data_IF_738041215997
#
_entry.id   IF_738041215997
#
_cell.length_a   1.000
_cell.length_b   1.000
_cell.length_c   1.000
_cell.angle_alpha   90.00
_cell.angle_beta   90.00
_cell.angle_gamma   90.00
#
_symmetry.space_group_name_H-M   'P 1'
#
loop_
_entity.id
_entity.type
_entity.pdbx_description
1 polymer ?
#
# COMPACT_ATOMS: atom_id res chain seq x y z
N UNK A 1 -1.21 10.64 0.25
CA UNK A 1 -1.38 12.52 -0.38
C UNK A 1 -0.49 12.72 -1.78
N UNK A 2 -1.25 12.90 -2.40
CA UNK A 2 -0.78 13.37 -3.89
C UNK A 2 -1.04 14.79 -4.41
N UNK A 3 -0.14 15.18 -5.34
CA UNK A 3 -0.38 16.39 -6.26
C UNK A 3 -1.05 15.78 -8.17
N UNK A 4 -1.85 16.78 -7.97
CA UNK A 4 -2.10 17.04 -9.46
C UNK A 4 -1.36 18.04 -10.45
N UNK A 5 -0.63 18.21 -11.85
CA UNK A 5 -0.50 18.58 -12.91
C UNK A 5 -1.02 20.30 -12.17
N UNK A 6 -2.28 20.47 -12.19
CA UNK A 6 -2.74 21.89 -12.16
C UNK A 6 -2.61 22.29 -10.70
N UNK A 7 -1.88 21.77 -9.67
CA UNK A 7 -2.08 22.24 -8.35
C UNK A 7 -3.07 21.75 -6.98
N UNK A 8 -3.94 21.06 -7.62
CA UNK A 8 -4.71 20.36 -6.82
C UNK A 8 -4.39 19.32 -5.81
N UNK A 9 -4.71 19.19 -4.52
CA UNK A 9 -4.20 17.99 -3.56
C UNK A 9 -5.29 17.34 -3.63
N UNK A 10 -5.02 15.73 -3.71
CA UNK A 10 -5.33 14.87 -3.51
C UNK A 10 -5.10 13.84 -2.26
N UNK A 11 -6.50 13.26 -1.48
CA UNK A 11 -6.02 12.27 -0.49
C UNK A 11 -6.59 11.05 -1.20
N UNK A 12 -6.17 9.49 -1.26
CA UNK A 12 -6.33 8.39 -1.14
C UNK A 12 -6.19 7.59 -0.23
N UNK A 13 -7.06 5.90 0.13
CA UNK A 13 -6.40 5.19 1.02
C UNK A 13 -5.28 4.36 0.19
N UNK A 14 -5.61 4.46 -0.79
CA UNK A 14 -4.32 3.85 -1.75
C UNK A 14 -3.70 4.48 -2.72
N UNK A 15 -2.18 4.07 -3.10
CA UNK A 15 -1.48 5.13 -4.02
C UNK A 15 -2.03 4.52 -5.75
N UNK A 16 -2.59 3.37 -6.11
CA UNK A 16 -2.76 2.76 -6.99
C UNK A 16 -3.74 4.09 -7.82
N UNK A 17 -4.54 4.83 -6.70
CA UNK A 17 -5.62 5.92 -7.18
C UNK A 17 -4.92 7.06 -7.80
N UNK A 18 -3.88 7.20 -7.34
CA UNK A 18 -2.98 8.35 -7.48
C UNK A 18 -2.07 8.29 -9.64
N UNK A 19 -1.81 6.68 -9.67
CA UNK A 19 -1.61 6.27 -10.98
C UNK A 19 -2.18 6.92 -11.89
N UNK A 20 -3.88 5.88 -11.54
CA UNK A 20 -5.03 6.17 -12.63
C UNK A 20 -5.47 7.45 -12.72
N UNK A 21 -4.96 8.41 -11.80
CA UNK A 21 -5.74 9.83 -12.58
C UNK A 21 -4.44 10.92 -12.68
N UNK A 22 -3.49 10.13 -12.61
CA UNK A 22 -2.23 11.19 -13.18
C UNK A 22 -1.77 11.91 -11.57
N UNK A 23 -1.67 11.74 -10.82
CA UNK A 23 -1.18 12.84 -9.90
C UNK A 23 0.05 12.05 -9.08
N UNK A 24 1.33 13.07 -9.09
CA UNK A 24 2.57 12.75 -8.26
C UNK A 24 1.90 12.20 -6.89
N UNK A 25 2.62 11.20 -6.36
CA UNK A 25 2.77 10.73 -4.89
C UNK A 25 3.85 12.01 -4.25
N UNK A 26 2.97 12.36 -2.78
CA UNK A 26 4.06 13.10 -1.68
C UNK A 26 4.46 12.62 -1.25
N UNK A 27 3.68 11.81 -0.24
CA UNK A 27 3.86 11.49 1.15
C UNK A 27 2.94 10.86 1.88
N UNK A 28 3.00 9.47 2.96
CA UNK A 28 1.72 9.16 3.93
C UNK A 28 1.17 10.26 4.57
N UNK A 29 0.07 9.70 4.97
CA UNK A 29 -0.57 10.82 6.47
C UNK A 29 0.26 9.71 7.45
N UNK A 30 0.90 10.49 8.59
CA UNK A 30 1.12 9.39 9.96
C UNK A 30 0.10 9.20 10.84
N UNK A 31 0.34 8.08 11.89
CA UNK A 31 -0.65 8.02 12.80
C UNK A 31 -0.56 9.35 13.53
N UNK A 32 -1.94 9.73 13.96
CA UNK A 32 -1.90 10.78 14.56
C UNK A 32 -2.10 12.33 13.70
N UNK A 33 -1.57 12.19 12.84
CA UNK A 33 -1.49 13.37 12.27
C UNK A 33 -2.91 13.72 11.39
N UNK A 34 -3.09 15.20 11.16
CA UNK A 34 -3.81 15.89 10.57
C UNK A 34 -3.68 16.55 9.66
N UNK A 35 -4.29 16.20 8.23
CA UNK A 35 -4.20 17.21 6.70
C UNK A 35 -5.02 18.55 6.56
N UNK A 36 -4.82 20.15 6.79
CA UNK A 36 -5.73 20.39 6.61
C UNK A 36 -5.52 21.04 4.84
N UNK A 37 -6.67 20.95 4.37
CA UNK A 37 -6.41 21.62 2.56
C UNK A 37 -7.63 22.65 3.00
N UNK A 38 -6.98 24.00 2.34
CA UNK A 38 -7.92 25.11 2.44
C UNK A 38 -7.71 26.04 1.23
N UNK A 39 -7.76 27.18 0.67
CA UNK A 39 -7.65 27.82 -0.41
C UNK A 39 -6.31 28.76 -0.04
N UNK A 40 -5.74 28.26 1.42
CA UNK A 40 -4.58 28.95 1.46
C UNK A 40 -3.41 28.12 1.35
N UNK A 41 -3.46 26.63 0.79
CA UNK A 41 -3.02 25.33 0.50
C UNK A 41 -2.74 23.95 1.69
N UNK A 42 -1.62 23.61 1.52
CA UNK A 42 -1.68 22.05 2.81
C UNK A 42 -1.10 22.87 3.79
N UNK A 43 -1.33 22.08 4.70
CA UNK A 43 -1.21 22.48 6.49
C UNK A 43 -1.20 21.11 6.89
N UNK A 44 0.04 20.98 7.65
CA UNK A 44 -0.02 19.51 8.69
C UNK A 44 -0.20 19.83 10.67
N UNK A 45 -0.88 18.69 10.69
CA UNK A 45 -1.15 19.45 12.58
C UNK A 45 -1.01 17.63 12.91
N UNK A 46 -0.90 17.74 14.42
CA UNK A 46 -1.09 16.66 14.99
C UNK A 46 -2.05 16.86 15.80
N UNK A 47 -3.11 15.92 16.19
CA UNK A 47 -3.99 15.97 17.58
C UNK A 47 -3.45 14.84 18.47
N UNK A 48 -1.92 13.96 18.61
CA UNK A 48 -1.49 13.45 18.91
C UNK A 48 0.07 13.19 18.82
N UNK A 49 0.86 12.87 19.59
CA UNK A 49 2.21 12.61 19.12
C UNK A 49 2.46 11.33 19.69
N UNK A 50 1.60 10.75 20.18
CA UNK A 50 2.11 9.84 21.47
C UNK A 50 0.77 8.26 20.49
N UNK A 51 1.78 7.85 19.24
CA UNK A 51 0.84 6.80 18.70
C UNK A 51 2.37 5.74 18.17
N UNK A 52 1.45 5.15 17.73
CA UNK A 52 2.72 3.32 16.64
C UNK A 52 2.23 3.07 15.56
N UNK A 53 3.02 3.18 14.67
CA UNK A 53 2.66 2.44 13.26
C UNK A 53 2.26 1.04 13.30
N UNK A 54 1.21 0.98 12.59
CA UNK A 54 0.15 -0.12 13.18
C UNK A 54 -0.54 -0.29 12.19
N UNK A 55 -0.03 -1.01 10.53
CA UNK A 55 -0.46 -1.30 9.42
C UNK A 55 -1.43 -2.46 9.63
N UNK A 56 -2.69 -2.54 9.35
CA UNK A 56 -3.25 -3.77 8.97
C UNK A 56 -2.65 -4.97 7.83
N UNK A 57 -2.15 -5.95 8.30
CA UNK A 57 -1.48 -6.82 7.77
C UNK A 57 -2.33 -7.63 6.81
N UNK A 58 -4.01 -7.53 6.85
CA UNK A 58 -4.60 -8.09 5.27
C UNK A 58 -4.26 -6.96 4.83
N UNK A 59 -4.08 -5.95 4.59
CA UNK A 59 -3.74 -4.97 3.58
C UNK A 59 -2.83 -5.41 2.63
N UNK A 60 -1.70 -5.53 3.26
CA UNK A 60 -0.69 -6.51 2.31
C UNK A 60 -0.90 -7.81 2.16
N UNK A 61 -1.69 -8.54 2.61
CA UNK A 61 -1.73 -9.89 2.59
C UNK A 61 -3.32 -10.18 1.59
N UNK A 62 -3.83 -9.20 1.50
CA UNK A 62 -5.25 -9.33 0.98
C UNK A 62 -6.21 -7.97 0.02
N UNK A 63 -6.08 -7.03 1.10
CA UNK A 63 -7.10 -5.95 0.62
C UNK A 63 -6.63 -4.92 -0.30
N UNK A 64 -5.83 -4.42 -0.26
CA UNK A 64 -4.72 -3.39 -0.96
C UNK A 64 -4.93 -4.10 -2.72
N UNK A 65 -4.91 -2.83 -3.51
CA UNK A 65 -4.48 -3.70 -4.91
C UNK A 65 -2.89 -3.96 -4.96
N UNK A 66 -2.81 -4.93 -5.69
CA UNK A 66 -1.29 -5.52 -5.83
C UNK A 66 -0.23 -4.11 -6.78
N UNK A 67 -0.75 -3.24 -6.77
CA UNK A 67 -0.43 -1.80 -7.74
C UNK A 67 -0.01 -1.17 -6.87
N UNK A 68 -0.59 -0.79 -5.52
CA UNK A 68 -0.83 0.36 -4.88
C UNK A 68 0.69 -0.23 -3.52
N UNK A 69 1.42 1.08 -3.37
CA UNK A 69 2.35 1.07 -2.34
C UNK A 69 1.78 1.61 -1.05
N UNK A 70 2.24 0.75 -0.28
CA UNK A 70 1.54 1.10 0.97
C UNK A 70 2.94 1.17 2.12
N UNK A 71 3.46 2.67 2.48
CA UNK A 71 4.41 2.98 3.07
C UNK A 71 5.97 2.69 2.55
N UNK A 72 5.58 3.30 1.39
CA UNK A 72 7.02 2.47 0.55
C UNK A 72 7.35 1.14 -0.16
N UNK A 73 6.12 0.38 0.89
CA UNK A 73 6.40 -1.34 -0.19
C UNK A 73 5.07 -1.45 -0.90
N UNK A 74 5.71 -1.71 -2.17
CA UNK A 74 4.78 -2.39 -3.04
C UNK A 74 3.78 -3.90 -2.71
N UNK A 75 2.49 -3.76 -2.76
CA UNK A 75 1.57 -4.97 -2.26
C UNK A 75 2.04 -6.25 -2.92
N UNK A 76 2.62 -5.81 -4.32
CA UNK A 76 2.15 -7.13 -5.60
C UNK A 76 3.80 -7.84 -4.87
N UNK A 77 5.12 -6.82 -4.69
CA UNK A 77 6.25 -7.44 -4.26
C UNK A 77 6.49 -7.96 -2.36
N UNK A 78 5.52 -7.19 -1.68
CA UNK A 78 5.29 -8.10 -0.24
C UNK A 78 4.80 -9.44 -0.44
N UNK A 79 3.91 -9.10 -1.65
CA UNK A 79 2.95 -11.08 -1.00
C UNK A 79 3.75 -11.73 -2.21
N UNK A 80 4.60 -11.31 -3.35
CA UNK A 80 5.51 -12.63 -3.74
C UNK A 80 6.90 -12.78 -3.10
N UNK A 81 6.96 -11.85 -1.84
CA UNK A 81 8.10 -12.34 -0.55
C UNK A 81 7.39 -13.65 0.26
N UNK A 82 6.02 -13.01 0.74
CA UNK A 82 5.42 -14.41 1.92
C UNK A 82 5.55 -15.50 0.70
N UNK A 83 5.16 -15.51 -0.49
CA UNK A 83 5.11 -16.66 -1.33
C UNK A 83 6.70 -17.33 -1.00
N UNK A 84 7.45 -16.74 -1.50
CA UNK A 84 8.81 -17.37 -0.90
C UNK A 84 9.48 -17.75 -0.27
N UNK A 85 8.68 -16.90 1.30
CA UNK A 85 9.05 -17.48 2.44
C UNK A 85 8.24 -18.85 2.72
N UNK A 86 6.87 -18.84 2.21
CA UNK A 86 6.00 -20.00 1.99
C UNK A 86 6.78 -21.37 1.87
N UNK A 87 7.69 -21.07 0.10
CA UNK A 87 8.42 -21.97 -0.45
C UNK A 87 9.25 -22.55 0.76
N UNK A 88 10.31 -21.46 1.39
CA UNK A 88 10.97 -22.39 2.65
C UNK A 88 10.78 -22.97 3.75
N UNK A 89 9.28 -22.50 4.03
CA UNK A 89 8.92 -23.52 5.17
C UNK A 89 7.93 -25.13 4.28
N UNK A 90 8.12 -24.94 3.60
CA UNK A 90 7.45 -26.24 2.54
C UNK A 90 8.00 -27.17 2.68
N UNK A 91 8.01 -28.38 3.44
CA UNK A 91 9.18 -29.46 3.59
C UNK A 91 9.20 -30.90 2.47
N UNK A 92 7.91 -30.64 1.61
CA UNK A 92 7.34 -31.49 0.43
C UNK A 92 7.71 -31.27 -0.95
N UNK A 93 7.83 -32.47 -1.71
CA UNK A 93 8.01 -32.18 -3.04
C UNK A 93 6.06 -32.33 -3.92
N UNK A 94 6.06 -31.40 -4.57
CA UNK A 94 4.84 -31.18 -4.82
C UNK A 94 5.17 -30.77 -6.92
N UNK A 95 4.23 -30.99 -7.95
CA UNK A 95 4.57 -31.07 -9.08
C UNK A 95 4.28 -29.82 -9.95
N UNK A 96 3.41 -29.11 -9.11
CA UNK A 96 2.88 -27.68 -9.24
C UNK A 96 2.34 -27.13 -9.00
N UNK A 97 2.53 -25.57 -8.87
CA UNK A 97 1.87 -24.76 -8.07
C UNK A 97 1.16 -23.46 -8.36
N UNK A 98 -0.20 -23.50 -7.84
CA UNK A 98 -1.53 -22.57 -8.93
C UNK A 98 -1.99 -21.52 -7.34
N UNK A 99 -1.82 -20.45 -8.17
CA UNK A 99 -2.86 -19.36 -7.49
C UNK A 99 -3.91 -19.77 -7.67
N UNK A 100 -5.31 -19.06 -6.71
CA UNK A 100 -6.38 -18.76 -6.77
C UNK A 100 -6.27 -17.57 -7.56
N UNK A 101 -7.41 -17.36 -8.64
CA UNK A 101 -7.56 -16.13 -9.16
C UNK A 101 -8.83 -15.23 -8.11
N UNK A 102 -8.62 -14.12 -7.98
CA UNK A 102 -6.86 -12.96 -8.16
C UNK A 102 -6.45 -12.82 -7.22
N UNK A 103 -6.47 -13.19 -6.06
CA UNK A 103 -5.90 -13.04 -4.62
C UNK A 103 -5.08 -13.44 -4.19
N UNK A 104 -4.12 -14.50 -4.91
CA UNK A 104 -3.29 -15.29 -4.69
C UNK A 104 -2.16 -15.76 -5.64
N UNK A 105 -2.19 -14.71 -6.77
CA UNK A 105 -1.73 -14.44 -7.87
C UNK A 105 0.10 -13.98 -7.81
N UNK A 106 0.13 -13.52 -6.76
CA UNK A 106 0.87 -12.82 -6.88
C UNK A 106 2.26 -13.71 -5.65
N UNK A 107 1.21 -13.98 -4.90
CA UNK A 107 2.08 -15.74 -3.33
C UNK A 107 2.54 -16.45 -4.70
N UNK A 108 1.75 -16.76 -4.92
CA UNK A 108 1.83 -18.61 -5.99
C UNK A 108 3.21 -17.99 -7.05
N UNK A 109 3.56 -16.94 -7.34
CA UNK A 109 4.66 -16.54 -8.29
C UNK A 109 6.00 -16.72 -7.49
N UNK A 110 5.68 -16.13 -5.71
CA UNK A 110 6.97 -16.03 -5.41
C UNK A 110 7.83 -17.28 -4.91
#
# INVERSE_FOLDING_TARGET
IGKMANGAVVVSSETCAFEVIGAEWIRDLKPGEIVIIDDKGIQYDSYTDDTQLAICSMEYIYFARPDSNIHGVNVHTARKRMGAQLAREFKHEADIVVGVPNSSLSAAMG
#
